data_IF_460393675569
#
_entry.id   IF_460393675569
#
_cell.length_a   1.000
_cell.length_b   1.000
_cell.length_c   1.000
_cell.angle_alpha   90.00
_cell.angle_beta   90.00
_cell.angle_gamma   90.00
#
_symmetry.space_group_name_H-M   'P 1'
#
loop_
_entity.id
_entity.type
_entity.pdbx_description
1 polymer ?
#
# COMPACT_ATOMS: atom_id res chain seq x y z
N UNK A 1 17.09 -6.86 13.12
CA UNK A 1 16.09 -6.58 13.48
C UNK A 1 14.73 -6.24 13.12
N UNK A 2 13.85 -7.72 12.77
CA UNK A 2 13.02 -7.54 12.35
C UNK A 2 11.84 -7.12 12.94
N UNK A 3 10.73 -5.96 12.75
CA UNK A 3 9.63 -5.38 13.30
C UNK A 3 9.06 -6.05 12.64
N UNK A 4 8.25 -7.11 13.16
CA UNK A 4 7.40 -7.94 12.53
C UNK A 4 5.84 -6.95 12.61
N UNK A 5 5.78 -6.40 11.09
CA UNK A 5 5.62 -5.09 10.60
C UNK A 5 3.89 -5.52 10.45
N UNK A 6 3.36 -4.20 11.48
CA UNK A 6 1.89 -4.37 11.38
C UNK A 6 1.59 -4.33 9.89
N UNK A 7 -0.06 -5.17 9.82
CA UNK A 7 -0.61 -5.52 8.85
C UNK A 7 -0.72 -3.86 8.21
N UNK A 8 -0.55 -2.85 7.16
CA UNK A 8 -1.41 -1.67 6.40
C UNK A 8 -2.53 -1.96 6.25
N UNK A 9 -2.79 -1.62 5.24
CA UNK A 9 -4.75 -1.62 4.82
C UNK A 9 -4.74 -2.15 3.82
N UNK A 10 -4.00 -2.95 2.75
CA UNK A 10 -3.29 -3.56 1.86
C UNK A 10 -4.14 -4.72 2.72
N UNK A 11 -4.16 -5.20 3.92
CA UNK A 11 -4.56 -6.56 4.01
C UNK A 11 -5.93 -7.03 3.99
N UNK A 12 -6.97 -5.89 3.82
CA UNK A 12 -8.53 -6.06 3.59
C UNK A 12 -8.81 -6.09 2.28
N UNK A 13 -8.09 -5.90 1.11
CA UNK A 13 -7.52 -6.28 -0.53
C UNK A 13 -8.41 -7.47 -0.42
N UNK A 14 -8.86 -7.79 -2.04
CA UNK A 14 -8.52 -9.16 -2.34
C UNK A 14 -8.03 -9.71 -3.05
N UNK A 15 -7.03 -8.62 -3.68
CA UNK A 15 -5.92 -8.97 -5.01
C UNK A 15 -4.54 -9.41 -3.77
N UNK A 16 -4.74 -10.85 -4.72
CA UNK A 16 -3.18 -11.81 -4.01
C UNK A 16 -1.80 -10.76 -4.15
N UNK A 17 -1.93 -9.92 -5.06
CA UNK A 17 -0.22 -9.24 -5.45
C UNK A 17 -0.63 -8.00 -4.55
N UNK A 18 -2.08 -7.38 -4.00
CA UNK A 18 -1.80 -6.35 -2.70
C UNK A 18 -1.44 -7.02 -1.25
N UNK A 19 -2.26 -8.40 -1.20
CA UNK A 19 -2.15 -9.10 0.25
C UNK A 19 -0.57 -9.56 0.61
N UNK A 20 -0.19 -9.38 -0.84
CA UNK A 20 2.04 -9.78 -0.28
C UNK A 20 2.20 -8.70 0.00
N UNK A 21 2.19 -7.41 0.17
CA UNK A 21 2.49 -6.62 0.10
C UNK A 21 2.09 -5.83 1.80
N UNK A 22 0.99 -6.44 2.50
CA UNK A 22 0.28 -6.17 3.26
C UNK A 22 1.24 -5.55 4.60
N UNK A 23 2.42 -6.24 4.63
CA UNK A 23 3.25 -6.21 5.90
C UNK A 23 4.34 -5.52 5.53
N UNK A 24 4.35 -4.76 4.48
CA UNK A 24 5.30 -4.10 4.23
C UNK A 24 5.77 -2.92 5.06
N UNK A 25 6.76 -2.11 5.25
CA UNK A 25 6.90 -1.31 6.29
C UNK A 25 5.97 0.05 6.24
N UNK A 26 6.13 0.06 4.32
CA UNK A 26 5.21 0.99 3.83
C UNK A 26 3.98 0.91 4.40
N UNK A 27 3.83 2.25 4.67
CA UNK A 27 1.47 2.54 5.63
C UNK A 27 1.41 2.42 3.95
N UNK A 28 0.80 1.43 3.43
CA UNK A 28 0.08 1.56 1.69
C UNK A 28 -1.06 1.38 2.05
N UNK A 29 -1.81 2.37 1.11
CA UNK A 29 -3.23 2.56 1.05
C UNK A 29 -3.49 2.18 -0.42
N UNK A 30 -4.73 1.38 -0.75
CA UNK A 30 -5.24 1.08 -1.68
C UNK A 30 -5.62 2.44 -2.23
N UNK A 31 -5.64 2.28 -3.94
CA UNK A 31 -6.18 3.72 -4.72
C UNK A 31 -7.75 3.99 -4.07
N UNK A 32 -7.78 4.94 -3.37
CA UNK A 32 -9.44 5.69 -3.56
C UNK A 32 -9.21 6.92 -2.65
N UNK A 33 -10.58 6.94 -2.13
CA UNK A 33 -11.20 8.63 -1.44
C UNK A 33 -9.87 8.97 -0.36
N UNK A 34 -9.90 7.53 0.64
CA UNK A 34 -9.06 7.89 1.84
C UNK A 34 -7.65 8.20 1.68
N UNK A 35 -7.35 7.24 0.67
CA UNK A 35 -5.67 8.47 0.37
C UNK A 35 -5.52 9.70 -0.37
N UNK A 36 -6.67 9.57 -1.14
CA UNK A 36 -6.51 11.23 -1.63
C UNK A 36 -6.63 12.36 -0.59
N UNK A 37 -7.82 11.86 0.26
CA UNK A 37 -8.73 12.96 1.19
C UNK A 37 -7.21 12.96 2.23
N UNK A 38 -6.28 12.15 2.58
CA UNK A 38 -5.49 12.18 3.46
C UNK A 38 -3.96 12.83 2.99
N UNK A 39 -3.82 12.78 1.56
CA UNK A 39 -2.64 13.35 0.99
C UNK A 39 -2.85 14.87 0.97
N UNK A 40 -4.49 15.42 0.38
CA UNK A 40 -4.88 16.50 0.53
C UNK A 40 -4.89 17.12 2.60
N UNK A 41 -5.45 16.74 2.92
CA UNK A 41 -4.92 17.37 4.90
C UNK A 41 -4.16 17.10 5.06
N UNK A 42 -3.21 16.07 4.83
CA UNK A 42 -1.06 16.33 5.27
C UNK A 42 -0.26 17.03 4.58
N UNK A 43 -1.56 17.58 3.35
CA UNK A 43 -0.25 18.44 2.04
C UNK A 43 0.84 17.69 1.75
N UNK A 44 1.02 16.48 1.77
CA UNK A 44 1.85 15.41 1.32
C UNK A 44 1.81 15.17 -0.27
N UNK A 45 2.57 14.77 -1.20
CA UNK A 45 2.61 14.41 -1.97
C UNK A 45 2.14 13.09 -2.02
N UNK A 46 1.14 12.11 -3.47
CA UNK A 46 0.95 11.02 -3.66
C UNK A 46 2.61 10.11 -4.32
N UNK A 47 2.60 8.94 -3.67
CA UNK A 47 4.01 8.03 -4.56
C UNK A 47 3.20 7.10 -4.91
N UNK A 48 2.83 6.72 -6.19
CA UNK A 48 1.84 5.58 -6.88
C UNK A 48 2.79 4.72 -7.54
N UNK A 49 2.38 3.77 -6.75
CA UNK A 49 3.01 2.19 -7.35
C UNK A 49 2.05 2.00 -8.34
N UNK A 50 2.24 0.90 -9.47
CA UNK A 50 1.39 0.44 -9.88
C UNK A 50 2.29 -1.00 -10.57
N UNK A 51 1.97 -2.67 -10.02
CA UNK A 51 2.16 -3.54 -10.37
C UNK A 51 0.77 -4.86 -10.84
N UNK A 52 1.30 -5.70 -10.52
CA UNK A 52 0.64 -6.96 -10.76
C UNK A 52 1.88 -8.19 -10.46
N UNK A 53 0.97 -9.34 -10.34
CA UNK A 53 1.37 -10.66 -9.94
C UNK A 53 2.86 -11.36 -10.82
N UNK A 54 2.50 -10.92 -11.51
CA UNK A 54 3.27 -11.60 -12.72
C UNK A 54 4.60 -10.70 -13.45
N UNK A 55 4.77 -9.39 -12.50
CA UNK A 55 5.62 -8.45 -12.80
C UNK A 55 6.98 -9.08 -12.89
N UNK A 56 8.21 -9.12 -13.28
CA UNK A 56 9.27 -9.77 -12.54
C UNK A 56 10.04 -8.35 -12.31
N UNK A 57 9.96 -7.30 -12.36
CA UNK A 57 10.59 -6.12 -11.16
C UNK A 57 9.63 -5.54 -10.66
N UNK A 58 8.17 -6.01 -10.45
CA UNK A 58 7.64 -5.80 -8.91
C UNK A 58 7.99 -6.58 -8.19
#
# INVERSE_FOLDING_TARGET
MSVAARPNRLANETSPYLLQHARNPVDWYPWGPEALAKARRENKPIFLSIGYSACHWC
#
